data_IF_568551005432
#
_entry.id   IF_568551005432
#
_cell.length_a   1.000
_cell.length_b   1.000
_cell.length_c   1.000
_cell.angle_alpha   90.00
_cell.angle_beta   90.00
_cell.angle_gamma   90.00
#
_symmetry.space_group_name_H-M   'P 1'
#
loop_
_entity.id
_entity.type
_entity.pdbx_description
1 polymer ?
#
# COMPACT_ATOMS: atom_id res chain seq x y z
N UNK A 1 1.12 0.46 38.24
CA UNK A 1 -0.38 0.22 37.92
C UNK A 1 -0.03 0.17 36.32
N UNK A 2 -0.35 -0.75 35.59
CA UNK A 2 0.00 -1.25 34.00
C UNK A 2 -1.33 -0.11 32.88
N UNK A 3 -0.65 1.20 32.69
CA UNK A 3 -1.38 1.93 31.84
C UNK A 3 -1.31 1.48 30.51
N UNK A 4 -2.70 0.65 30.46
CA UNK A 4 -2.77 -0.24 28.92
C UNK A 4 -3.79 1.40 28.18
N UNK A 5 -2.64 1.73 27.49
CA UNK A 5 -3.07 3.03 26.50
C UNK A 5 -3.55 2.23 25.70
N UNK A 6 -5.11 2.17 25.75
CA UNK A 6 -5.73 1.38 24.35
C UNK A 6 -5.76 3.29 23.24
N UNK A 7 -5.21 2.98 22.10
CA UNK A 7 -5.19 3.56 21.21
C UNK A 7 -6.67 3.45 20.77
N UNK A 8 -7.14 4.36 20.00
CA UNK A 8 -8.82 4.20 19.35
C UNK A 8 -8.60 3.00 18.51
N UNK A 9 -9.27 2.46 18.93
CA UNK A 9 -9.11 1.02 17.69
C UNK A 9 -10.09 1.77 16.83
N UNK A 10 -9.16 1.44 15.86
CA UNK A 10 -9.27 1.99 14.18
C UNK A 10 -10.41 0.40 14.00
N UNK A 11 -11.84 0.73 13.60
CA UNK A 11 -12.34 0.00 13.46
C UNK A 11 -12.11 -1.53 12.26
N UNK A 12 -12.78 -2.76 12.62
CA UNK A 12 -12.18 -3.80 11.94
C UNK A 12 -12.33 -3.18 10.27
N UNK A 13 -11.36 -2.64 9.38
CA UNK A 13 -11.77 -2.10 8.71
C UNK A 13 -12.04 -2.86 7.11
N UNK A 14 -11.66 -4.13 7.18
CA UNK A 14 -11.76 -5.17 6.25
C UNK A 14 -13.39 -5.80 5.58
N UNK A 15 -13.39 -5.75 4.94
CA UNK A 15 -14.43 -6.14 4.30
C UNK A 15 -13.34 -7.84 3.37
N UNK A 16 -14.16 -8.74 4.20
CA UNK A 16 -13.80 -10.53 3.18
C UNK A 16 -13.60 -9.98 1.66
N UNK A 17 -12.26 -10.61 1.53
CA UNK A 17 -12.77 -10.77 -0.25
C UNK A 17 -13.55 -11.21 -1.02
N UNK A 18 -14.33 -10.90 -2.04
CA UNK A 18 -15.10 -11.43 -2.89
C UNK A 18 -14.53 -12.71 -3.75
N UNK A 19 -15.43 -13.56 -4.42
CA UNK A 19 -15.10 -14.67 -4.94
C UNK A 19 -14.79 -13.67 -6.82
N UNK A 20 -15.33 -13.13 -6.75
CA UNK A 20 -15.28 -12.21 -7.97
C UNK A 20 -14.31 -11.17 -8.14
N UNK A 21 -13.08 -10.80 -6.88
CA UNK A 21 -12.26 -9.83 -7.44
C UNK A 21 -11.15 -10.52 -8.28
N UNK A 22 -10.33 -9.22 -8.33
CA UNK A 22 -9.22 -9.66 -9.80
C UNK A 22 -8.02 -9.78 -7.90
N UNK A 23 -7.19 -10.63 -8.28
CA UNK A 23 -6.03 -11.40 -8.10
C UNK A 23 -5.31 -10.53 -7.19
N UNK A 24 -4.85 -9.33 -7.72
CA UNK A 24 -4.33 -7.90 -7.41
C UNK A 24 -4.57 -7.17 -6.25
N UNK A 25 -6.97 -7.10 -6.29
CA UNK A 25 -6.93 -6.85 -5.01
C UNK A 25 -7.14 -7.65 -4.06
N UNK A 26 -6.44 -8.67 -4.33
CA UNK A 26 -7.04 -9.81 -3.29
C UNK A 26 -5.86 -9.95 -2.32
N UNK A 27 -5.02 -9.49 -3.13
CA UNK A 27 -3.47 -9.83 -2.67
C UNK A 27 -3.19 -8.46 -1.56
N UNK A 28 -3.41 -7.30 -2.60
CA UNK A 28 -3.44 -5.78 -1.73
C UNK A 28 -4.09 -6.14 -0.55
N UNK A 29 -5.04 -6.34 -0.29
CA UNK A 29 -5.87 -6.54 0.92
C UNK A 29 -5.08 -7.64 1.87
N UNK A 30 -4.74 -8.23 1.53
CA UNK A 30 -3.66 -9.22 2.15
C UNK A 30 -2.21 -8.42 3.01
N UNK A 31 -2.36 -7.45 2.28
CA UNK A 31 -0.43 -6.08 2.45
C UNK A 31 0.36 -7.42 1.55
N UNK A 32 0.42 -8.13 0.81
CA UNK A 32 1.34 -9.21 0.04
C UNK A 32 2.04 -9.00 -1.24
N UNK A 33 1.72 -7.35 -1.82
CA UNK A 33 2.31 -7.37 -2.74
C UNK A 33 3.16 -6.00 -2.32
N UNK A 34 4.06 -5.95 -2.95
CA UNK A 34 5.09 -5.43 -2.93
C UNK A 34 4.47 -3.60 -3.97
N UNK A 35 4.31 -2.42 -3.70
CA UNK A 35 4.22 -1.56 -4.32
C UNK A 35 5.22 -1.23 -4.96
N UNK A 36 5.54 -1.20 -6.38
CA UNK A 36 6.69 -0.74 -6.84
C UNK A 36 6.43 0.62 -8.18
N UNK A 37 6.59 2.16 -6.70
CA UNK A 37 6.93 2.97 -7.99
C UNK A 37 7.32 3.34 -8.59
N UNK A 38 8.04 3.35 -10.12
CA UNK A 38 8.77 2.88 -11.28
C UNK A 38 9.31 4.35 -11.75
N UNK A 39 8.50 5.03 -11.59
CA UNK A 39 9.28 6.82 -12.48
C UNK A 39 7.89 7.58 -11.93
N UNK A 40 7.86 8.70 -11.39
CA UNK A 40 7.78 9.97 -11.13
C UNK A 40 6.93 10.56 -12.48
N UNK A 41 7.42 10.11 -14.15
CA UNK A 41 6.92 10.58 -15.38
C UNK A 41 5.86 10.54 -15.55
N UNK A 42 4.77 11.66 -15.57
CA UNK A 42 3.51 11.55 -16.33
C UNK A 42 3.78 12.26 -17.30
N UNK A 43 2.41 11.49 -17.92
CA UNK A 43 1.83 13.31 -19.27
C UNK A 43 0.64 13.82 -18.57
N UNK A 44 -0.26 13.29 -17.78
CA UNK A 44 -1.33 14.22 -17.37
C UNK A 44 -1.16 14.91 -15.66
N UNK A 45 -1.45 16.12 -15.65
CA UNK A 45 -1.76 16.87 -14.62
C UNK A 45 -3.20 16.81 -13.60
N UNK A 46 -3.87 15.47 -13.72
CA UNK A 46 -5.08 15.14 -13.21
C UNK A 46 -5.24 16.01 -12.07
N UNK A 47 -6.34 16.90 -11.81
CA UNK A 47 -6.90 17.57 -10.42
C UNK A 47 -6.72 16.85 -9.28
N UNK A 48 -6.98 15.61 -9.10
CA UNK A 48 -7.59 14.52 -8.24
C UNK A 48 -6.22 13.47 -7.81
N UNK A 49 -5.00 13.99 -8.96
CA UNK A 49 -3.53 13.17 -8.35
C UNK A 49 -3.23 13.14 -6.66
N UNK A 50 -3.11 12.02 -6.48
CA UNK A 50 -2.44 12.19 -4.75
C UNK A 50 -1.23 11.80 -4.78
N UNK A 51 -0.88 11.70 -5.87
CA UNK A 51 0.82 11.76 -5.70
C UNK A 51 1.42 13.15 -4.84
N UNK A 52 2.12 13.14 -4.06
CA UNK A 52 2.85 14.10 -3.57
C UNK A 52 3.65 14.70 -4.38
N UNK A 53 4.16 15.79 -4.13
CA UNK A 53 5.50 16.52 -4.67
C UNK A 53 6.61 16.16 -4.98
N UNK A 54 7.43 15.23 -4.04
CA UNK A 54 8.25 15.15 -3.86
C UNK A 54 8.16 13.78 -5.05
N UNK A 55 7.26 12.81 -5.24
CA UNK A 55 7.09 12.01 -6.41
C UNK A 55 6.59 12.41 -7.90
N UNK A 56 6.02 13.92 -7.59
CA UNK A 56 6.23 13.93 -8.78
C UNK A 56 7.47 14.42 -9.87
N UNK A 57 7.61 14.25 -10.84
CA UNK A 57 8.65 14.18 -12.01
C UNK A 57 10.17 13.54 -11.51
N UNK A 58 9.87 12.92 -10.44
CA UNK A 58 11.33 11.77 -9.93
C UNK A 58 11.37 11.18 -10.84
N UNK A 59 12.89 10.80 -11.02
CA UNK A 59 13.33 9.99 -11.48
C UNK A 59 14.13 8.58 -10.76
N UNK A 60 13.45 8.43 -9.64
CA UNK A 60 13.83 7.71 -8.39
C UNK A 60 12.48 6.73 -8.24
N UNK A 61 13.03 5.56 -8.08
CA UNK A 61 11.90 4.23 -7.81
C UNK A 61 12.17 3.96 -6.73
N UNK A 62 10.45 3.98 -5.74
CA UNK A 62 10.45 3.60 -4.42
C UNK A 62 9.94 1.88 -4.51
N UNK A 63 10.46 0.99 -3.63
CA UNK A 63 9.63 -0.23 -3.15
C UNK A 63 9.21 -0.31 -1.99
N UNK A 64 7.62 0.32 -1.93
CA UNK A 64 7.10 0.57 -0.78
C UNK A 64 7.68 2.04 -0.75
N UNK A 65 8.19 2.02 1.08
CA UNK A 65 8.70 3.39 1.45
C UNK A 65 10.26 3.39 0.99
N UNK A 66 11.16 2.38 0.35
CA UNK A 66 12.70 2.45 0.49
C UNK A 66 12.34 2.99 -0.79
N UNK A 67 13.93 4.11 -1.04
CA UNK A 67 13.66 4.73 -2.28
C UNK A 67 15.11 3.20 -3.06
N UNK A 68 14.58 3.07 -3.96
CA UNK A 68 16.02 2.22 -4.67
C UNK A 68 16.24 2.93 -6.32
N UNK A 69 17.79 2.53 -6.43
CA UNK A 69 18.13 3.04 -7.44
C UNK A 69 18.71 1.74 -8.43
N UNK A 70 18.18 0.52 -7.86
CA UNK A 70 18.45 -0.55 -8.97
C UNK A 70 17.22 -1.67 -8.35
N UNK A 71 17.06 -2.65 -9.56
CA UNK A 71 15.92 -4.06 -9.24
C UNK A 71 16.34 -4.79 -8.38
N UNK A 72 17.97 -4.86 -7.72
CA UNK A 72 18.22 -5.24 -6.91
C UNK A 72 17.73 -4.86 -5.51
N UNK A 73 18.07 -3.84 -5.41
CA UNK A 73 17.52 -3.27 -3.96
C UNK A 73 15.55 -3.18 -3.91
N UNK A 74 15.18 -3.12 -5.14
CA UNK A 74 13.54 -4.05 -5.33
C UNK A 74 13.43 -4.98 -4.92
N UNK A 75 14.10 -6.17 -5.69
CA UNK A 75 14.19 -7.36 -5.00
C UNK A 75 14.25 -7.80 -3.53
N UNK A 76 15.17 -7.09 -2.95
CA UNK A 76 15.60 -7.17 -1.06
C UNK A 76 14.55 -6.75 -0.75
N UNK A 77 13.70 -5.67 -1.30
CA UNK A 77 12.43 -5.07 -0.06
C UNK A 77 11.42 -5.83 -0.49
N UNK A 78 11.06 -6.58 -1.63
CA UNK A 78 10.25 -7.72 -1.52
C UNK A 78 10.43 -8.98 -1.20
N UNK A 79 11.91 -9.36 -0.83
CA UNK A 79 12.26 -10.92 -0.11
C UNK A 79 11.62 -10.35 0.98
N UNK A 80 12.49 -9.04 1.82
CA UNK A 80 11.98 -9.16 3.23
C UNK A 80 10.66 -8.53 3.65
N UNK A 81 9.86 -7.81 2.69
CA UNK A 81 8.35 -8.02 2.90
C UNK A 81 7.63 -9.49 2.75
N UNK A 82 8.38 -10.84 2.10
CA UNK A 82 8.23 -12.11 1.95
C UNK A 82 7.04 -11.93 0.42
N UNK A 83 7.21 -11.00 -0.27
CA UNK A 83 6.18 -10.62 -1.35
C UNK A 83 5.51 -11.63 -2.32
N UNK A 84 4.13 -11.49 -2.43
CA UNK A 84 3.47 -12.61 -3.13
C UNK A 84 3.58 -12.09 -4.48
N UNK A 85 3.62 -10.62 -4.65
CA UNK A 85 3.25 -10.13 -6.38
C UNK A 85 3.95 -9.24 -6.12
N UNK A 86 3.61 -8.00 -7.10
CA UNK A 86 4.30 -6.51 -7.69
C UNK A 86 3.01 -5.61 -7.87
N UNK A 87 3.01 -4.47 -7.81
CA UNK A 87 2.11 -3.49 -8.29
C UNK A 87 2.72 -1.90 -8.78
N UNK A 88 2.89 -2.08 -9.81
CA UNK A 88 3.79 -1.21 -10.83
C UNK A 88 2.79 0.03 -10.85
N UNK A 89 3.38 1.24 -10.41
CA UNK A 89 2.74 2.81 -10.57
C UNK A 89 3.25 3.54 -10.12
N UNK A 90 3.15 4.47 -10.35
CA UNK A 90 4.51 6.15 -10.61
C UNK A 90 3.58 7.07 -10.34
N UNK A 91 4.03 8.14 -12.02
CA UNK A 91 3.03 8.97 -12.31
C UNK A 91 2.57 8.24 -13.28
N UNK A 92 3.20 7.22 -14.63
CA UNK A 92 2.56 6.50 -15.19
C UNK A 92 3.41 5.48 -15.99
N UNK A 93 3.64 4.59 -15.51
CA UNK A 93 4.37 3.14 -15.90
C UNK A 93 5.01 3.38 -17.42
N UNK A 94 4.31 3.99 -18.47
CA UNK A 94 3.69 3.47 -20.06
C UNK A 94 5.26 5.15 -20.06
N UNK A 95 5.42 6.23 -19.52
CA UNK A 95 6.25 6.88 -19.78
C UNK A 95 7.45 6.56 -19.43
N UNK A 96 8.09 5.19 -18.96
CA UNK A 96 9.34 4.48 -19.09
C UNK A 96 9.06 3.22 -18.97
N UNK A 97 8.46 2.59 -20.48
CA UNK A 97 7.81 1.55 -21.32
C UNK A 97 9.09 0.76 -20.73
N UNK A 98 10.41 0.91 -21.19
CA UNK A 98 11.63 -0.54 -21.09
C UNK A 98 11.92 -0.30 -20.16
N UNK A 99 12.08 0.54 -18.95
CA UNK A 99 12.25 0.09 -17.46
C UNK A 99 11.60 -0.48 -16.45
N UNK A 100 9.57 -0.15 -17.10
CA UNK A 100 9.10 -0.81 -16.76
C UNK A 100 8.92 -2.61 -17.33
N UNK A 101 8.98 -2.75 -18.75
CA UNK A 101 9.50 -3.93 -18.95
C UNK A 101 10.28 -4.94 -17.95
N UNK A 102 11.47 -4.36 -17.84
CA UNK A 102 12.71 -5.05 -17.31
C UNK A 102 12.16 -5.09 -15.50
N UNK A 103 11.45 -4.30 -15.27
CA UNK A 103 10.99 -4.56 -13.83
C UNK A 103 10.28 -5.60 -13.60
N UNK A 104 9.39 -5.78 -14.59
CA UNK A 104 8.30 -7.10 -14.85
C UNK A 104 9.43 -8.45 -14.92
N UNK A 105 10.00 -8.33 -15.41
CA UNK A 105 11.24 -9.37 -16.04
C UNK A 105 11.79 -9.85 -14.91
N UNK A 106 12.49 -9.23 -14.36
CA UNK A 106 13.32 -9.34 -13.29
C UNK A 106 12.84 -9.70 -11.79
N UNK A 107 11.78 -9.17 -11.72
CA UNK A 107 10.90 -9.76 -10.54
C UNK A 107 10.12 -11.17 -10.68
N UNK A 108 9.49 -11.70 -12.14
CA UNK A 108 9.54 -12.50 -12.63
C UNK A 108 10.88 -13.63 -12.65
N UNK A 109 11.95 -13.43 -13.07
CA UNK A 109 12.78 -13.87 -12.86
C UNK A 109 13.15 -14.55 -12.12
N UNK A 110 13.42 -13.67 -10.66
CA UNK A 110 13.66 -13.73 -8.79
C UNK A 110 12.80 -15.19 -8.54
N UNK A 111 11.18 -14.22 -8.14
CA UNK A 111 10.24 -15.23 -7.43
C UNK A 111 9.30 -16.03 -8.39
N UNK A 112 9.71 -16.13 -9.66
CA UNK A 112 9.10 -17.45 -10.26
C UNK A 112 7.62 -16.90 -10.93
N UNK A 113 6.97 -17.84 -11.51
CA UNK A 113 6.15 -17.52 -12.52
C UNK A 113 4.44 -17.10 -11.54
N UNK A 114 4.52 -17.73 -10.29
CA UNK A 114 3.09 -17.44 -9.47
C UNK A 114 3.84 -16.13 -8.82
N UNK A 115 4.56 -15.47 -9.37
CA UNK A 115 4.78 -14.26 -8.56
C UNK A 115 3.56 -13.09 -9.27
N UNK A 116 2.72 -12.51 -8.95
CA UNK A 116 1.59 -11.79 -9.49
C UNK A 116 2.17 -10.24 -9.74
N UNK A 117 2.35 -9.83 -11.11
CA UNK A 117 2.57 -8.93 -11.80
C UNK A 117 1.29 -8.20 -12.15
N UNK A 118 0.77 -6.47 -11.67
CA UNK A 118 -0.05 -5.91 -12.21
C UNK A 118 0.58 -4.42 -12.52
N UNK A 119 0.11 -3.99 -13.31
CA UNK A 119 0.22 -2.87 -13.52
C UNK A 119 -0.66 -1.29 -13.78
N UNK A 120 -0.45 -0.20 -13.12
CA UNK A 120 -1.50 1.06 -13.54
C UNK A 120 -1.33 1.65 -14.57
N UNK A 121 -2.25 2.17 -15.37
CA UNK A 121 -1.56 3.47 -16.70
C UNK A 121 -2.79 4.45 -17.14
N UNK A 122 -2.61 5.44 -17.76
CA UNK A 122 -3.62 6.19 -17.98
C UNK A 122 -3.61 6.41 -19.52
N UNK A 123 -2.18 5.56 -20.31
CA UNK A 123 -2.14 5.91 -21.60
C UNK A 123 -2.61 4.74 -22.03
N UNK A 124 -3.74 5.04 -23.43
CA UNK A 124 -4.22 3.97 -24.08
C UNK A 124 -2.97 3.68 -25.24
N UNK A 125 -2.10 2.98 -24.50
CA UNK A 125 -0.93 2.24 -25.73
C UNK A 125 -1.22 1.60 -27.03
N UNK A 126 -0.29 1.37 -27.87
CA UNK A 126 -0.71 0.80 -29.19
C UNK A 126 -1.03 -1.05 -28.62
N UNK A 127 -2.25 -1.34 -29.35
CA UNK A 127 -2.35 -2.19 -29.18
C UNK A 127 -0.60 -3.76 -29.45
N UNK A 128 0.00 -3.57 -30.10
CA UNK A 128 1.06 -4.36 -30.19
C UNK A 128 2.09 -4.35 -29.13
N UNK A 129 1.82 -3.66 -28.12
CA UNK A 129 2.59 -3.41 -26.93
C UNK A 129 1.91 -4.36 -26.12
N UNK A 130 0.65 -4.87 -25.90
CA UNK A 130 0.19 -5.94 -24.93
C UNK A 130 0.61 -7.10 -25.21
N UNK A 131 1.39 -7.39 -26.18
CA UNK A 131 2.16 -8.94 -26.26
C UNK A 131 3.70 -8.81 -25.71
N UNK A 132 4.37 -7.70 -25.55
CA UNK A 132 5.43 -6.96 -24.85
C UNK A 132 5.39 -7.33 -23.68
N UNK A 133 4.22 -6.52 -22.80
CA UNK A 133 3.83 -6.87 -21.65
C UNK A 133 3.61 -8.34 -21.15
N UNK A 134 2.93 -9.11 -21.99
CA UNK A 134 2.60 -10.27 -21.89
C UNK A 134 3.32 -11.19 -22.24
N UNK A 135 4.61 -11.48 -22.46
CA UNK A 135 5.83 -12.00 -22.84
C UNK A 135 6.76 -11.80 -21.80
N UNK A 136 7.02 -10.33 -21.21
CA UNK A 136 7.55 -9.93 -20.04
C UNK A 136 6.82 -10.74 -18.86
N UNK A 137 5.94 -10.91 -19.09
CA UNK A 137 5.27 -11.62 -17.79
C UNK A 137 4.08 -10.72 -16.90
N UNK A 138 3.86 -9.77 -17.38
CA UNK A 138 2.35 -9.23 -16.42
C UNK A 138 1.08 -10.04 -16.64
N UNK A 139 0.67 -10.22 -15.37
CA UNK A 139 -1.01 -10.70 -15.25
C UNK A 139 -1.82 -9.96 -15.57
N UNK A 140 -1.88 -8.95 -14.93
CA UNK A 140 -2.78 -8.05 -14.77
C UNK A 140 -3.06 -6.16 -15.32
N UNK A 141 -3.96 -5.80 -15.81
CA UNK A 141 -3.61 -4.14 -16.28
C UNK A 141 -4.33 -3.48 -16.07
N UNK A 142 -4.36 -2.40 -15.31
CA UNK A 142 -5.65 -1.36 -14.75
C UNK A 142 -5.12 -0.27 -15.20
N UNK A 143 -6.53 -0.07 -16.06
CA UNK A 143 -6.56 1.28 -17.14
C UNK A 143 -7.34 2.53 -16.30
N UNK A 144 -6.57 3.78 -16.34
CA UNK A 144 -7.23 4.51 -15.69
C UNK A 144 -7.95 5.47 -16.94
N UNK A 145 -9.09 5.87 -16.55
CA UNK A 145 -9.99 6.37 -17.97
C UNK A 145 -9.71 8.25 -17.69
N UNK A 146 -9.44 8.17 -18.58
CA UNK A 146 -8.75 9.94 -18.55
C UNK A 146 -10.44 10.85 -19.28
N UNK A 147 -10.91 11.61 -18.58
CA UNK A 147 -12.29 12.15 -18.74
C UNK A 147 -13.52 10.93 -18.78
N UNK A 148 -13.17 10.06 -18.59
CA UNK A 148 -14.06 9.07 -18.66
C UNK A 148 -14.56 8.20 -20.22
N UNK A 149 -13.40 8.75 -20.94
CA UNK A 149 -13.59 8.52 -22.19
C UNK A 149 -13.34 6.63 -22.47
N UNK A 150 -14.23 6.02 -22.14
CA UNK A 150 -14.30 4.26 -22.31
C UNK A 150 -13.39 3.91 -23.82
N UNK A 151 -14.12 4.60 -24.50
CA UNK A 151 -14.04 3.98 -26.30
C UNK A 151 -12.39 3.63 -26.54
N UNK A 152 -11.89 5.11 -26.23
CA UNK A 152 -10.74 5.33 -26.50
C UNK A 152 -9.62 4.09 -26.10
N UNK A 153 -9.67 3.55 -24.89
CA UNK A 153 -8.93 1.80 -24.87
C UNK A 153 -9.67 0.89 -25.46
N UNK A 154 -11.12 0.68 -26.12
CA UNK A 154 -11.15 -0.58 -26.74
C UNK A 154 -10.32 -1.59 -27.43
N UNK A 155 -9.91 -0.74 -27.72
CA UNK A 155 -8.73 -1.44 -28.71
C UNK A 155 -7.27 -2.44 -28.12
N UNK A 156 -7.07 -1.35 -26.89
CA UNK A 156 -5.70 -1.64 -26.28
C UNK A 156 -6.48 -2.64 -25.12
N UNK A 157 -7.53 -2.98 -24.46
CA UNK A 157 -8.37 -3.84 -23.76
C UNK A 157 -8.60 -5.20 -24.70
N UNK A 158 -8.90 -5.00 -25.82
CA UNK A 158 -9.25 -6.34 -26.15
C UNK A 158 -8.13 -7.18 -26.71
N UNK A 159 -7.18 -6.25 -27.10
CA UNK A 159 -5.47 -7.16 -26.98
C UNK A 159 -4.97 -7.29 -26.04
N UNK A 160 -5.30 -6.63 -25.05
CA UNK A 160 -4.44 -7.06 -23.32
C UNK A 160 -5.12 -8.51 -22.98
N UNK A 161 -6.40 -8.49 -23.32
CA UNK A 161 -7.13 -9.93 -23.51
C UNK A 161 -6.86 -10.89 -23.98
N UNK A 162 -6.84 -10.50 -25.93
CA UNK A 162 -6.00 -11.47 -26.85
C UNK A 162 -4.89 -12.16 -26.24
N UNK A 163 -3.81 -11.30 -25.29
CA UNK A 163 -2.67 -11.74 -25.28
C UNK A 163 -2.75 -12.76 -23.35
N UNK A 164 -3.73 -12.62 -22.80
CA UNK A 164 -4.26 -13.33 -21.57
C UNK A 164 -4.17 -12.41 -20.55
N UNK A 165 -3.82 -11.27 -20.76
CA UNK A 165 -3.77 -10.29 -19.72
C UNK A 165 -4.86 -10.18 -18.94
N UNK A 166 -5.14 -10.53 -17.61
CA UNK A 166 -6.28 -9.90 -17.30
C UNK A 166 -6.54 -8.65 -17.03
N UNK A 167 -7.83 -7.73 -17.73
CA UNK A 167 -7.57 -6.06 -17.72
C UNK A 167 -9.02 -5.95 -17.27
N UNK A 168 -8.66 -4.65 -16.34
CA UNK A 168 -9.33 -4.19 -15.96
C UNK A 168 -9.35 -2.48 -16.35
N UNK A 169 -10.70 -1.84 -15.46
CA UNK A 169 -10.72 -0.29 -15.15
C UNK A 169 -10.50 0.20 -14.14
N UNK A 170 -9.81 1.00 -13.55
CA UNK A 170 -9.27 1.89 -12.44
C UNK A 170 -9.76 3.22 -12.13
N UNK A 171 -10.64 3.69 -11.46
CA UNK A 171 -11.22 5.45 -11.90
C UNK A 171 -11.32 5.55 -10.67
N UNK A 172 -11.20 6.63 -10.02
CA UNK A 172 -11.78 7.94 -8.58
C UNK A 172 -13.30 7.97 -8.93
N UNK A 173 -13.71 7.95 -7.96
CA UNK A 173 -15.69 7.71 -7.76
C UNK A 173 -15.82 9.51 -7.48
N UNK A 174 -15.23 10.50 -8.40
CA UNK A 174 -15.95 11.91 -8.18
C UNK A 174 -17.02 12.29 -8.01
N UNK A 175 -17.75 12.58 -6.84
CA UNK A 175 -18.88 12.75 -6.12
C UNK A 175 -19.88 14.18 -7.27
N UNK A 176 -18.89 14.81 -7.87
CA UNK A 176 -19.72 16.02 -9.07
C UNK A 176 -19.69 15.99 -10.50
N UNK A 177 -19.26 14.10 -10.51
CA UNK A 177 -19.67 13.44 -11.98
C UNK A 177 -20.12 12.42 -12.10
N UNK A 178 -21.30 12.16 -11.23
CA UNK A 178 -22.42 11.19 -10.65
C UNK A 178 -22.86 10.74 -12.76
N UNK A 179 -23.50 11.59 -13.17
CA UNK A 179 -23.91 11.31 -13.99
C UNK A 179 -23.02 10.93 -15.96
N UNK A 180 -22.10 11.24 -15.64
CA UNK A 180 -20.79 10.88 -16.21
C UNK A 180 -20.25 9.88 -16.18
N UNK A 181 -20.13 9.35 -14.63
CA UNK A 181 -20.09 7.72 -14.06
C UNK A 181 -20.92 7.09 -14.70
N UNK A 182 -22.12 7.25 -14.39
CA UNK A 182 -23.30 6.03 -14.38
C UNK A 182 -23.14 6.43 -15.84
N UNK A 183 -22.91 7.54 -16.75
CA UNK A 183 -22.85 7.15 -18.47
C UNK A 183 -21.89 6.40 -18.72
N UNK A 184 -20.25 6.18 -18.30
CA UNK A 184 -19.32 5.22 -18.22
C UNK A 184 -19.41 4.05 -17.93
N UNK A 185 -20.33 3.54 -16.76
CA UNK A 185 -20.45 2.66 -16.52
C UNK A 185 -21.85 1.55 -18.08
N UNK A 186 -22.37 2.13 -18.29
CA UNK A 186 -23.06 1.98 -19.22
C UNK A 186 -21.84 1.77 -20.46
N UNK A 187 -21.12 2.54 -21.10
CA UNK A 187 -20.34 2.66 -22.31
C UNK A 187 -19.48 1.23 -22.07
N UNK A 188 -19.15 1.00 -20.91
CA UNK A 188 -18.13 -0.20 -20.48
C UNK A 188 -18.87 -1.39 -20.49
N UNK A 189 -20.25 -1.66 -20.46
CA UNK A 189 -21.09 -2.54 -21.25
C UNK A 189 -20.59 -3.26 -22.56
N UNK A 190 -20.09 -4.38 -22.39
CA UNK A 190 -19.41 -5.14 -23.78
C UNK A 190 -18.32 -5.15 -23.74
N UNK A 191 -17.55 -4.32 -23.12
CA UNK A 191 -15.79 -4.31 -23.16
C UNK A 191 -15.75 -4.95 -22.59
N UNK A 192 -14.21 -5.61 -23.44
CA UNK A 192 -13.82 -7.17 -23.16
C UNK A 192 -13.27 -7.14 -21.37
N UNK A 193 -13.37 -5.80 -20.43
CA UNK A 193 -13.09 -6.09 -19.06
C UNK A 193 -13.16 -6.82 -18.32
N UNK A 194 -12.36 -7.30 -17.15
CA UNK A 194 -12.97 -8.64 -16.28
C UNK A 194 -13.65 -7.61 -15.25
N UNK A 195 -13.14 -6.63 -14.86
CA UNK A 195 -13.81 -5.98 -13.55
C UNK A 195 -13.65 -4.13 -13.40
N UNK A 196 -13.95 -3.48 -12.58
CA UNK A 196 -13.94 -1.69 -12.54
C UNK A 196 -14.07 -1.73 -10.86
N UNK A 197 -13.21 -0.87 -10.40
CA UNK A 197 -11.90 -0.53 -9.46
C UNK A 197 -12.91 1.08 -9.22
N UNK A 198 -13.70 1.42 -8.32
CA UNK A 198 -14.03 2.55 -8.39
C UNK A 198 -12.99 2.70 -6.53
N UNK A 199 -12.66 3.94 -6.90
CA UNK A 199 -11.63 4.34 -5.52
C UNK A 199 -12.49 5.38 -5.04
N UNK A 200 -13.17 5.58 -4.00
CA UNK A 200 -13.29 6.60 -2.91
C UNK A 200 -12.10 7.94 -2.61
N UNK A 201 -12.91 9.54 -3.96
CA UNK A 201 -12.46 10.31 -4.13
C UNK A 201 -11.32 10.69 -2.80
N UNK A 202 -10.29 10.86 -2.67
CA UNK A 202 -8.96 11.03 -1.28
C UNK A 202 -8.53 12.71 -1.79
N UNK A 203 -8.60 13.63 -0.21
CA UNK A 203 -8.34 14.67 -0.73
C UNK A 203 -7.21 14.78 -0.20
N UNK A 204 -5.80 14.73 -0.44
CA UNK A 204 -4.69 14.97 0.02
C UNK A 204 -4.36 16.21 0.00
N UNK A 205 -3.27 16.43 0.63
CA UNK A 205 -1.83 17.47 1.25
C UNK A 205 -1.95 18.15 -0.64
N UNK A 206 -1.74 17.40 -1.36
CA UNK A 206 -1.38 17.46 -3.16
C UNK A 206 -1.85 17.94 -3.85
N UNK A 207 -3.65 17.97 -3.06
CA UNK A 207 -4.66 18.03 -4.45
C UNK A 207 -5.31 18.88 -3.86
N UNK A 208 -5.38 19.10 -2.15
CA UNK A 208 -6.32 20.03 -1.47
C UNK A 208 -6.97 20.87 -2.02
N UNK A 209 -6.16 22.29 -2.59
CA UNK A 209 -6.27 23.44 -3.22
C UNK A 209 -7.00 23.10 -4.68
N UNK A 210 -6.95 21.97 -5.41
CA UNK A 210 -8.13 21.62 -6.37
C UNK A 210 -9.61 21.20 -5.86
N UNK A 211 -9.04 20.46 -5.00
CA UNK A 211 -10.45 19.88 -4.43
C UNK A 211 -11.54 21.25 -3.48
N UNK A 212 -10.69 21.56 -3.13
CA UNK A 212 -11.27 23.20 -2.23
C UNK A 212 -12.02 23.73 -3.36
N UNK A 213 -11.13 24.06 -4.65
CA UNK A 213 -11.65 25.08 -5.72
C UNK A 213 -13.24 23.96 -7.03
N UNK A 214 -13.21 22.49 -6.42
CA UNK A 214 -14.70 21.75 -7.00
C UNK A 214 -15.42 21.70 -5.84
N UNK A 215 -14.87 22.47 -4.75
CA UNK A 215 -16.18 22.63 -3.46
C UNK A 215 -16.46 21.31 -2.32
N UNK A 216 -15.35 20.47 -2.55
CA UNK A 216 -15.70 19.07 -2.04
C UNK A 216 -15.19 19.59 -0.22
N UNK A 217 -16.05 18.73 0.12
CA UNK A 217 -15.23 18.82 1.59
C UNK A 217 -15.22 16.97 2.38
N UNK A 218 -14.62 17.23 3.11
CA UNK A 218 -14.30 16.24 3.80
C UNK A 218 -15.19 15.28 3.87
N UNK A 219 -15.54 13.75 4.47
CA UNK A 219 -16.26 13.25 4.34
C UNK A 219 -16.59 13.33 6.17
N UNK A 220 -16.10 13.06 6.64
CA UNK A 220 -15.94 12.98 8.02
C UNK A 220 -14.69 13.46 8.86
N UNK A 221 -14.49 13.68 10.06
CA UNK A 221 -13.28 14.63 10.89
C UNK A 221 -12.22 13.49 10.42
N UNK A 222 -12.36 12.48 10.04
CA UNK A 222 -11.22 11.65 10.70
C UNK A 222 -10.79 10.74 9.45
N UNK A 223 -11.59 11.08 7.73
CA UNK A 223 -11.23 10.29 6.88
C UNK A 223 -10.88 11.10 6.43
N UNK A 224 -10.12 10.64 4.90
CA UNK A 224 -9.42 11.51 3.66
C UNK A 224 -10.47 11.95 2.81
N UNK A 225 -11.25 11.06 2.77
CA UNK A 225 -12.94 11.03 1.85
C UNK A 225 -13.54 11.99 1.54
N UNK A 226 -13.61 12.54 0.36
CA UNK A 226 -14.57 13.33 -0.08
C UNK A 226 -16.04 12.91 -0.07
N UNK A 227 -16.82 13.96 0.70
CA UNK A 227 -18.40 14.11 0.84
C UNK A 227 -18.97 13.52 -0.44
N UNK A 228 -19.86 12.33 -0.37
CA UNK A 228 -20.83 11.38 -1.70
C UNK A 228 -20.04 10.85 -2.40
N UNK A 229 -18.66 10.91 -2.19
CA UNK A 229 -18.05 9.77 -3.35
C UNK A 229 -17.95 8.45 -2.90
N UNK A 230 -18.14 8.16 -1.31
CA UNK A 230 -18.64 6.64 -0.98
C UNK A 230 -20.19 6.21 -1.60
N UNK A 231 -21.16 7.03 -1.28
CA UNK A 231 -22.65 6.74 -1.44
C UNK A 231 -22.82 6.59 -3.22
N UNK A 232 -22.16 7.66 -3.84
CA UNK A 232 -21.96 7.12 -5.41
C UNK A 232 -21.06 6.04 -5.74
N UNK A 233 -20.40 5.27 -5.24
CA UNK A 233 -19.67 4.37 -5.20
C UNK A 233 -20.41 2.98 -4.91
N UNK A 234 -21.40 3.34 -3.68
CA UNK A 234 -21.78 2.08 -3.48
C UNK A 234 -23.00 2.02 -4.36
N UNK A 235 -23.69 3.36 -4.74
CA UNK A 235 -24.76 2.79 -5.75
C UNK A 235 -24.64 2.37 -6.63
N UNK A 236 -23.37 2.98 -7.52
CA UNK A 236 -22.98 2.05 -8.79
C UNK A 236 -22.55 0.47 -8.60
N UNK A 237 -21.81 0.32 -7.81
CA UNK A 237 -21.57 -1.11 -7.02
C UNK A 237 -23.07 -1.86 -7.19
N UNK A 238 -23.70 -1.55 -6.19
CA UNK A 238 -25.17 -2.16 -6.08
C UNK A 238 -26.11 -2.39 -6.82
N UNK A 239 -25.83 -1.44 -8.09
CA UNK A 239 -26.54 -1.21 -9.52
C UNK A 239 -25.76 -2.52 -10.34
N UNK A 240 -24.46 -2.46 -10.28
CA UNK A 240 -24.35 -3.82 -10.99
C UNK A 240 -24.10 -5.05 -10.35
N UNK A 241 -24.15 -5.15 -8.92
CA UNK A 241 -24.44 -6.38 -7.92
C UNK A 241 -25.88 -7.12 -8.82
N UNK A 242 -26.77 -5.96 -8.81
CA UNK A 242 -28.52 -6.26 -8.59
C UNK A 242 -28.45 -6.75 -10.09
N UNK A 243 -28.00 -6.12 -11.09
CA UNK A 243 -28.05 -6.53 -12.46
C UNK A 243 -27.61 -8.12 -12.78
N UNK A 244 -26.24 -8.38 -12.69
CA UNK A 244 -25.57 -9.29 -11.99
C UNK A 244 -26.49 -10.58 -11.87
N UNK A 245 -27.04 -10.42 -10.79
CA UNK A 245 -28.03 -11.08 -9.90
C UNK A 245 -29.82 -11.33 -10.62
N UNK A 246 -29.75 -10.43 -11.84
CA UNK A 246 -31.10 -10.23 -12.59
C UNK A 246 -32.26 -9.33 -11.46
N UNK A 247 -31.92 -8.75 -10.64
CA UNK A 247 -32.28 -8.14 -9.69
C UNK A 247 -33.07 -6.92 -10.25
N UNK A 248 -33.84 -6.04 -9.56
CA UNK A 248 -34.54 -4.61 -9.82
C UNK A 248 -33.08 -3.59 -9.34
N UNK A 249 -32.87 -2.77 -9.75
CA UNK A 249 -31.76 -1.61 -9.55
C UNK A 249 -32.23 -1.38 -8.35
N UNK A 250 -31.29 -1.11 -7.55
CA UNK A 250 -31.89 -0.15 -5.97
C UNK A 250 -32.35 1.10 -6.07
N UNK A 251 -31.48 1.66 -7.11
CA UNK A 251 -31.72 3.29 -7.64
C UNK A 251 -33.21 3.89 -7.89
N UNK A 252 -33.45 3.10 -9.41
CA UNK A 252 -35.02 3.14 -9.93
C UNK A 252 -35.71 2.07 -10.24
N UNK A 253 -35.27 0.90 -9.94
CA UNK A 253 -35.85 -0.49 -9.83
C UNK A 253 -36.11 -1.25 -11.06
N UNK A 254 -35.34 -0.99 -12.37
CA UNK A 254 -35.09 -0.78 -13.52
C UNK A 254 -34.35 -2.41 -13.81
N UNK A 255 -34.81 -3.61 -14.05
CA UNK A 255 -34.06 -4.73 -14.37
C UNK A 255 -32.96 -4.78 -15.06
N UNK A 256 -31.76 -4.62 -15.22
CA UNK A 256 -30.98 -4.66 -16.30
C UNK A 256 -30.42 -6.07 -16.53
N UNK A 257 -29.79 -6.09 -17.58
CA UNK A 257 -29.06 -7.05 -18.03
C UNK A 257 -27.46 -7.21 -17.48
N UNK A 258 -27.10 -8.29 -17.16
CA UNK A 258 -25.62 -7.49 -16.28
C UNK A 258 -24.17 -7.39 -16.93
N UNK A 259 -23.56 -6.55 -16.41
CA UNK A 259 -22.22 -5.47 -17.45
C UNK A 259 -21.40 -6.28 -18.03
N UNK A 260 -21.61 -7.47 -17.60
CA UNK A 260 -20.05 -8.13 -17.93
C UNK A 260 -18.93 -8.57 -17.03
N UNK A 261 -18.79 -7.70 -15.92
CA UNK A 261 -17.47 -7.70 -15.31
C UNK A 261 -17.84 -7.24 -13.75
N UNK A 262 -17.35 -7.40 -12.79
CA UNK A 262 -17.27 -6.91 -11.36
C UNK A 262 -16.69 -6.00 -10.94
N UNK A 263 -17.48 -5.27 -9.70
CA UNK A 263 -17.49 -3.84 -9.60
C UNK A 263 -17.28 -3.91 -8.33
N UNK A 264 -15.87 -3.25 -7.79
CA UNK A 264 -15.29 -3.36 -6.27
C UNK A 264 -15.18 -1.65 -6.22
N UNK A 265 -15.46 -1.18 -4.93
CA UNK A 265 -15.28 -0.57 -4.70
C UNK A 265 -14.38 -0.31 -3.30
N UNK A 266 -13.65 0.40 -3.53
CA UNK A 266 -12.68 0.78 -2.78
C UNK A 266 -12.42 2.59 -1.56
N UNK A 267 -12.52 1.94 0.07
CA UNK A 267 -12.50 3.59 0.38
C UNK A 267 -10.86 3.91 0.66
N UNK A 268 -11.53 5.10 0.95
CA UNK A 268 -10.11 5.90 1.64
C UNK A 268 -9.69 5.23 2.45
N UNK A 269 -9.90 5.10 3.45
CA UNK A 269 -9.51 4.42 5.13
C UNK A 269 -8.88 3.14 4.83
N UNK A 270 -9.34 2.01 3.40
CA UNK A 270 -9.45 1.43 3.56
C UNK A 270 -7.52 0.84 2.90
N UNK A 271 -7.39 2.49 1.80
CA UNK A 271 -6.44 2.44 0.73
C UNK A 271 -5.22 3.26 1.95
N UNK A 272 -5.71 4.16 2.52
CA UNK A 272 -4.86 4.87 3.94
C UNK A 272 -4.02 3.80 4.93
N UNK A 273 -4.88 3.35 5.88
CA UNK A 273 -4.66 2.63 6.68
C UNK A 273 -4.50 1.38 6.43
N UNK A 274 -5.89 0.49 6.02
CA UNK A 274 -5.72 -1.03 5.83
C UNK A 274 -4.67 -1.42 5.26
N UNK A 275 -4.50 -1.01 3.97
CA UNK A 275 -3.10 -1.69 2.82
C UNK A 275 -1.80 -1.36 3.86
N UNK A 276 -1.63 0.02 4.08
CA UNK A 276 -0.58 -0.11 4.70
C UNK A 276 -0.05 -0.59 5.82
N UNK A 277 -0.68 -1.04 6.71
CA UNK A 277 -0.95 -1.35 8.16
C UNK A 277 -0.95 -3.14 7.97
N UNK A 278 -1.39 -3.64 6.73
CA UNK A 278 -1.62 -4.80 6.51
C UNK A 278 -0.03 -5.32 5.85
N UNK A 279 0.40 -4.77 5.21
CA UNK A 279 2.12 -4.47 4.58
C UNK A 279 3.02 -4.47 5.39
N UNK A 280 3.04 -3.54 6.90
CA UNK A 280 3.62 -3.66 7.42
C UNK A 280 3.59 -4.88 8.84
N UNK A 281 2.30 -5.25 8.98
CA UNK A 281 2.33 -6.73 9.27
C UNK A 281 2.74 -7.66 9.02
N UNK A 282 2.89 -7.72 8.09
CA UNK A 282 3.57 -8.77 7.06
C UNK A 282 4.90 -8.79 7.25
N UNK A 283 5.45 -7.77 6.64
CA UNK A 283 6.74 -7.03 6.52
C UNK A 283 7.68 -7.44 8.05
N UNK A 284 6.77 -6.51 9.41
CA UNK A 284 6.97 -7.21 10.43
C UNK A 284 7.42 -8.84 10.97
N UNK A 285 6.32 -9.21 10.72
CA UNK A 285 6.47 -10.73 10.73
C UNK A 285 7.19 -11.71 10.31
N UNK A 286 7.78 -11.45 9.05
CA UNK A 286 8.99 -11.78 7.98
C UNK A 286 10.35 -11.09 8.77
N UNK A 287 10.35 -9.95 9.12
CA UNK A 287 11.69 -9.94 9.66
C UNK A 287 11.69 -9.77 10.64
N UNK A 288 11.00 -9.85 11.63
CA UNK A 288 11.34 -9.59 13.20
C UNK A 288 12.15 -10.26 14.01
N UNK A 289 12.87 -9.65 15.04
CA UNK A 289 14.39 -10.08 15.71
C UNK A 289 14.15 -10.76 16.94
N UNK A 290 14.98 -11.45 16.97
CA UNK A 290 14.48 -12.39 18.68
C UNK A 290 13.79 -11.09 19.87
N UNK A 291 14.48 -9.87 19.28
CA UNK A 291 14.28 -9.07 20.96
C UNK A 291 13.23 -8.26 20.82
N UNK A 292 12.33 -8.02 19.16
CA UNK A 292 11.32 -7.12 19.27
C UNK A 292 9.97 -7.97 19.09
N UNK A 293 9.16 -7.41 19.54
CA UNK A 293 7.36 -7.51 19.73
C UNK A 293 6.91 -6.87 18.20
N UNK A 294 6.02 -7.73 17.43
CA UNK A 294 5.32 -6.90 16.34
C UNK A 294 3.65 -6.87 17.17
N UNK A 295 3.34 -5.69 17.16
CA UNK A 295 2.44 -5.14 17.68
C UNK A 295 0.82 -5.14 16.75
N UNK A 296 -0.43 -5.07 17.11
CA UNK A 296 -1.48 -5.46 16.33
C UNK A 296 -1.12 -3.90 15.33
N UNK A 297 -0.60 -2.79 15.43
CA UNK A 297 -0.80 -1.69 14.52
C UNK A 297 0.42 -1.87 13.73
N UNK A 298 0.98 -2.97 13.51
CA UNK A 298 2.09 -3.03 12.58
C UNK A 298 2.82 -2.29 13.08
N UNK A 299 4.27 -2.17 14.10
CA UNK A 299 5.04 -1.30 14.38
C UNK A 299 5.91 -2.58 14.86
N UNK A 300 7.23 -2.53 15.53
CA UNK A 300 8.36 -3.51 15.97
C UNK A 300 8.37 -2.14 17.69
N UNK A 301 7.96 -3.59 18.63
CA UNK A 301 8.42 -2.49 19.61
C UNK A 301 9.95 -3.11 20.38
N UNK A 302 10.71 -2.44 21.39
CA UNK A 302 11.73 -3.32 21.87
C UNK A 302 12.36 -2.16 23.09
N UNK A 303 12.81 -2.50 23.74
CA UNK A 303 13.89 -2.06 25.20
C UNK A 303 15.10 -1.57 24.32
N UNK A 304 15.69 -0.23 24.70
CA UNK A 304 17.30 -0.38 24.26
C UNK A 304 17.91 0.10 25.48
N UNK A 305 19.58 0.21 25.57
CA UNK A 305 20.06 1.04 26.88
C UNK A 305 20.91 1.37 25.61
N UNK A 306 21.35 3.15 26.01
CA UNK A 306 22.24 3.75 25.66
C UNK A 306 23.87 3.47 26.19
N UNK A 307 24.55 3.40 24.93
CA UNK A 307 25.72 3.15 25.77
C UNK A 307 26.64 3.53 24.47
N UNK A 308 27.61 3.91 24.54
CA UNK A 308 29.32 4.16 23.67
C UNK A 308 29.68 2.95 22.98
N UNK A 309 29.83 2.58 21.33
CA UNK A 309 30.55 1.90 21.24
C UNK A 309 32.01 0.26 21.92
N UNK A 310 32.37 0.91 22.54
CA UNK A 310 33.81 0.84 22.88
C UNK A 310 33.49 -0.56 23.86
N UNK A 311 31.55 0.19 24.52
CA UNK A 311 31.46 -0.84 25.97
C UNK A 311 30.54 -1.76 26.28
N UNK A 312 29.68 -1.70 24.82
CA UNK A 312 28.67 -2.11 24.44
C UNK A 312 28.98 -3.81 24.58
N UNK A 313 30.15 -4.59 24.23
CA UNK A 313 30.44 -5.79 24.44
C UNK A 313 31.02 -6.52 25.60
N UNK A 314 31.25 -5.12 26.43
CA UNK A 314 31.07 -5.97 28.06
C UNK A 314 29.70 -5.12 28.79
N UNK A 315 28.55 -4.49 28.17
CA UNK A 315 27.43 -4.41 28.34
C UNK A 315 26.31 -5.47 28.44
N UNK A 316 26.59 -6.25 26.73
CA UNK A 316 25.75 -7.43 26.45
C UNK A 316 26.44 -8.14 27.41
N UNK A 317 27.50 -8.23 27.80
CA UNK A 317 27.82 -9.74 28.56
C UNK A 317 27.79 -9.50 29.83
N UNK A 318 27.48 -8.31 31.06
CA UNK A 318 27.28 -8.19 32.12
C UNK A 318 25.57 -8.51 31.78
N UNK A 319 24.45 -7.91 30.93
CA UNK A 319 23.10 -8.41 31.06
C UNK A 319 22.97 -9.83 30.24
N UNK A 320 23.54 -10.69 30.00
CA UNK A 320 23.45 -12.24 29.77
C UNK A 320 24.00 -12.81 31.55
N UNK A 321 24.91 -11.96 32.27
CA UNK A 321 25.35 -12.67 32.97
C UNK A 321 24.55 -12.43 34.54
N UNK A 322 23.92 -11.09 34.40
CA UNK A 322 23.03 -11.19 35.34
C UNK A 322 21.15 -11.23 35.27
N UNK A 323 21.02 -10.88 34.08
CA UNK A 323 19.76 -11.88 33.48
C UNK A 323 19.47 -13.02 33.25
N UNK A 324 20.34 -13.96 32.47
CA UNK A 324 20.29 -15.05 32.27
C UNK A 324 19.93 -15.21 30.52
N UNK A 325 19.69 -13.74 29.85
CA UNK A 325 19.14 -13.42 28.50
C UNK A 325 20.30 -13.82 27.39
N UNK A 326 19.87 -14.68 26.49
CA UNK A 326 21.04 -15.37 25.58
C UNK A 326 20.99 -14.40 24.44
N UNK A 327 22.56 -14.63 23.97
CA UNK A 327 22.81 -13.74 23.28
C UNK A 327 22.38 -12.99 21.82
N UNK A 328 21.59 -13.76 21.48
CA UNK A 328 20.35 -13.70 20.00
C UNK A 328 19.41 -12.73 20.21
N UNK A 329 19.02 -12.43 21.74
CA UNK A 329 18.21 -11.46 22.14
C UNK A 329 18.92 -10.06 21.97
N UNK A 330 19.96 -10.08 22.02
CA UNK A 330 21.55 -8.74 22.25
C UNK A 330 21.52 -8.25 21.10
N UNK A 331 21.05 -7.02 20.26
CA UNK A 331 21.83 -6.39 19.37
C UNK A 331 22.18 -5.02 19.76
N UNK A 332 23.14 -5.27 19.02
CA UNK A 332 24.43 -3.48 19.34
C UNK A 332 23.86 -2.78 18.06
N UNK A 333 22.76 -1.97 18.16
CA UNK A 333 23.05 -0.73 17.15
C UNK A 333 23.90 0.05 17.72
N UNK A 334 25.17 0.05 16.29
CA UNK A 334 26.42 1.10 16.71
C UNK A 334 26.34 2.43 16.15
N UNK A 335 25.21 2.15 15.06
CA UNK A 335 24.72 3.68 14.75
C UNK A 335 24.00 4.57 15.35
N UNK A 336 22.87 3.79 15.94
CA UNK A 336 22.51 4.70 17.77
C UNK A 336 23.10 5.00 18.62
N UNK A 337 24.30 3.70 18.78
CA UNK A 337 24.98 3.91 20.03
C UNK A 337 24.17 3.65 21.13
N UNK A 338 23.84 2.17 20.90
CA UNK A 338 22.62 1.38 21.65
C UNK A 338 22.59 -0.15 22.18
N UNK A 339 22.01 -0.57 23.07
CA UNK A 339 22.02 -2.14 22.98
C UNK A 339 20.31 -2.52 22.83
N UNK A 340 20.02 -2.83 21.81
CA UNK A 340 18.49 -3.18 21.52
C UNK A 340 17.97 -4.49 22.96
N UNK A 341 17.20 -4.97 23.39
CA UNK A 341 16.84 -5.91 24.08
C UNK A 341 15.66 -6.19 24.25
N UNK A 342 14.84 -7.31 24.62
CA UNK A 342 13.72 -8.01 24.86
C UNK A 342 12.79 -6.52 25.69
N UNK A 343 11.64 -5.85 25.54
CA UNK A 343 11.24 -5.11 26.24
C UNK A 343 10.79 -5.27 27.81
N UNK A 344 10.27 -6.17 27.55
CA UNK A 344 10.37 -6.97 29.30
C UNK A 344 11.60 -6.73 30.13
N UNK A 345 12.67 -7.39 29.55
CA UNK A 345 14.11 -6.97 30.34
C UNK A 345 14.38 -5.69 30.63
N UNK A 346 13.87 -4.79 29.92
CA UNK A 346 14.92 -3.61 29.65
C UNK A 346 13.69 -2.78 31.22
N UNK A 347 12.32 -3.31 30.98
CA UNK A 347 11.58 -2.82 32.02
C UNK A 347 12.10 -3.60 33.77
N UNK A 348 12.19 -4.81 33.45
CA UNK A 348 13.05 -5.36 35.05
C UNK A 348 14.08 -4.86 35.28
N UNK A 349 15.58 -3.83 34.52
CA UNK A 349 16.28 -3.61 34.92
C UNK A 349 16.78 -2.42 34.98
N UNK A 350 15.36 -1.44 34.38
CA UNK A 350 15.41 0.07 34.34
C UNK A 350 16.14 0.57 35.58
N UNK A 351 15.63 0.29 36.70
CA UNK A 351 15.84 0.60 38.17
C UNK A 351 17.36 0.48 39.06
N UNK A 352 17.43 -0.75 37.95
CA UNK A 352 19.01 -0.99 38.18
C UNK A 352 20.59 -0.69 38.04
N UNK A 353 19.95 0.04 36.09
CA UNK A 353 20.92 -0.19 35.31
C UNK A 353 21.27 1.66 35.41
N UNK A 354 21.91 2.73 35.29
CA UNK A 354 22.87 3.50 35.52
C UNK A 354 22.36 4.48 34.25
N UNK A 355 22.92 3.51 33.04
CA UNK A 355 22.62 3.98 32.02
C UNK A 355 21.25 4.45 31.34
N UNK A 356 21.05 5.19 30.82
CA UNK A 356 19.73 5.28 29.97
C UNK A 356 18.70 4.18 29.46
N UNK A 357 17.57 3.38 29.92
CA UNK A 357 16.99 2.74 29.30
C UNK A 357 15.31 3.25 28.81
N UNK A 358 15.05 2.99 27.63
CA UNK A 358 13.64 3.04 27.00
C UNK A 358 13.41 2.34 26.08
N UNK A 359 11.98 2.46 26.39
CA UNK A 359 11.27 1.59 25.42
C UNK A 359 11.13 2.29 24.12
N UNK A 360 11.20 1.80 23.02
CA UNK A 360 11.68 2.37 21.31
C UNK A 360 10.23 1.23 20.66
N UNK A 361 9.50 2.37 19.98
CA UNK A 361 8.68 1.81 18.44
C UNK A 361 9.00 2.62 17.39
N UNK A 362 9.08 1.33 16.07
CA UNK A 362 9.58 1.84 15.12
C UNK A 362 8.82 1.34 14.24
N UNK A 363 8.49 2.02 12.68
CA UNK A 363 7.79 0.89 11.37
C UNK A 363 9.07 -0.16 10.83
N UNK A 364 8.37 -1.05 10.52
CA UNK A 364 8.89 -2.48 10.21
C UNK A 364 9.48 -2.13 8.43
N UNK A 365 9.73 -0.81 8.58
CA UNK A 365 10.41 -0.31 7.46
C UNK A 365 12.01 -0.77 6.75
N UNK A 366 12.53 -0.51 5.94
CA UNK A 366 13.94 -0.37 5.39
C UNK A 366 14.65 0.69 6.38
N UNK A 367 14.14 1.97 6.88
CA UNK A 367 14.72 2.97 7.51
C UNK A 367 13.91 2.61 8.59
N UNK A 368 13.54 1.57 9.45
CA UNK A 368 12.79 2.15 10.83
C UNK A 368 12.75 3.21 11.51
N UNK A 369 12.24 3.39 11.34
CA UNK A 369 11.42 4.97 11.57
C UNK A 369 10.78 4.70 13.13
N UNK A 370 11.58 5.25 13.85
CA UNK A 370 11.02 5.85 15.08
C UNK A 370 10.04 7.07 15.04
N UNK A 371 8.81 6.40 15.73
CA UNK A 371 7.61 6.69 16.38
C UNK A 371 7.73 7.15 17.37
N UNK A 372 8.15 6.30 18.42
CA UNK A 372 7.85 6.60 20.32
C UNK A 372 9.23 6.46 20.62
N UNK A 373 9.64 7.25 21.76
CA UNK A 373 11.02 6.77 22.72
C UNK A 373 10.13 7.00 24.00
N UNK A 374 10.30 6.38 25.07
CA UNK A 374 10.02 6.45 26.64
C UNK A 374 10.78 5.96 27.45
N UNK A 375 11.46 6.75 28.43
CA UNK A 375 12.76 6.59 29.15
C UNK A 375 11.91 5.84 30.28
N UNK A 376 12.21 4.47 30.88
CA UNK A 376 11.97 3.68 31.63
C UNK A 376 12.75 4.15 33.30
N UNK A 377 13.88 4.40 33.16
CA UNK A 377 14.65 4.85 34.16
C UNK A 377 14.80 6.59 33.89
N UNK A 378 14.93 7.58 35.12
CA UNK A 378 15.44 8.33 35.53
C UNK A 378 16.52 8.65 34.91
N UNK A 379 17.09 8.81 33.23
CA UNK A 379 18.26 9.43 33.30
C UNK A 379 18.17 10.65 34.16
N UNK A 380 19.28 11.07 35.41
CA UNK A 380 19.72 12.40 35.41
C UNK A 380 20.02 12.83 34.57
N UNK A 381 19.35 13.81 33.60
CA UNK A 381 19.59 14.50 32.87
C UNK A 381 21.15 15.60 33.09
N UNK A 382 22.22 15.18 33.73
CA UNK A 382 23.48 16.08 33.41
C UNK A 382 23.45 17.33 32.63
N UNK A 383 22.87 18.19 32.90
CA UNK A 383 23.82 19.47 32.35
C UNK A 383 24.18 19.76 31.05
#
# INVERSE_FOLDING_TARGET
MSVTLRLPTIPTLFDAPEVEEAEGCIQCQMGSKLVLFITGKCHWKCDYCPLSENRREAEMMFANERPCNSFDEVIEEARAMNATGAGITGGDPLMDREHTLEGIRRLRQEFGPSFHMHMYTSIPFKPEYAREFAEAGLDEIRFHLLDLDAKKYDSVISACVAQGIQTGIEIPCEPDQEKELMSALEDMRGMDIQFLNLNELEITVGNHGNMEVRGFNLSDEITAGAAGSAELAINMRDRVAAAALGEPDPIDGVVREPYGFHLKFCTAVYKDAGQLRNRFLRRGEATIAPHELLTEDGTLIFGVIECENEVADEYMDEIIRETGLPRRFLYHDSERGRIEIPLSTAEEISDAVEAPVAFVEVHPTHERLEMTIVYLNSADSGD
#
